data_IF_452530729734
#
_entry.id   IF_452530729734
#
_cell.length_a   1.000
_cell.length_b   1.000
_cell.length_c   1.000
_cell.angle_alpha   90.00
_cell.angle_beta   90.00
_cell.angle_gamma   90.00
#
_symmetry.space_group_name_H-M   'P 1'
#
loop_
_entity.id
_entity.type
_entity.pdbx_description
1 polymer ?
#
# COMPACT_ATOMS: atom_id res chain seq x y z
N UNK A 1 10.15 -1.68 -5.87
CA UNK A 1 9.91 -2.69 -4.72
C UNK A 1 11.12 -3.11 -3.94
N UNK A 2 12.30 -3.36 -4.55
CA UNK A 2 13.85 -3.65 -3.80
C UNK A 2 14.04 -2.37 -2.86
N UNK A 3 14.08 -0.87 -3.42
CA UNK A 3 14.48 -0.01 -2.89
C UNK A 3 13.69 0.39 -1.10
N UNK A 4 12.31 -0.14 -1.41
CA UNK A 4 11.71 0.14 -0.17
C UNK A 4 12.32 -1.41 1.09
N UNK A 5 12.47 -2.66 0.39
CA UNK A 5 12.47 -3.56 0.76
C UNK A 5 13.90 -3.73 1.59
N UNK A 6 14.84 -3.14 1.05
CA UNK A 6 15.81 -2.80 1.77
C UNK A 6 16.42 -2.08 3.09
N UNK A 7 15.10 -1.50 3.23
CA UNK A 7 15.23 0.04 4.56
C UNK A 7 14.76 -0.91 5.81
N UNK A 8 15.45 -1.80 6.20
CA UNK A 8 15.59 -2.47 7.49
C UNK A 8 14.77 -1.98 8.81
N UNK A 9 14.83 -0.70 8.61
CA UNK A 9 14.61 -0.04 9.84
C UNK A 9 12.71 0.46 9.62
N UNK A 10 12.10 -0.08 8.44
CA UNK A 10 10.76 0.37 7.68
C UNK A 10 10.32 -0.69 8.33
N UNK A 11 9.55 -1.31 9.33
CA UNK A 11 9.39 -3.00 9.10
C UNK A 11 8.39 -2.93 7.97
N UNK A 12 7.36 -2.41 7.96
CA UNK A 12 5.75 -2.24 7.40
C UNK A 12 6.66 -2.68 6.03
N UNK A 13 7.35 -1.90 5.46
CA UNK A 13 8.42 -2.58 4.09
C UNK A 13 9.20 -3.18 3.68
N UNK A 14 9.95 -3.70 5.03
CA UNK A 14 11.02 -4.79 4.76
C UNK A 14 10.53 -5.84 4.78
N UNK A 15 9.90 -6.20 3.81
CA UNK A 15 9.25 -7.33 3.40
C UNK A 15 9.42 -8.02 1.83
N UNK A 16 9.68 -9.34 1.90
CA UNK A 16 9.47 -9.94 0.40
C UNK A 16 7.86 -9.58 -0.07
N UNK A 17 6.81 -9.49 0.60
CA UNK A 17 5.44 -9.00 0.52
C UNK A 17 5.55 -7.47 -0.31
N UNK A 18 6.38 -6.76 0.03
CA UNK A 18 6.84 -5.82 -0.63
C UNK A 18 6.94 -5.52 -2.27
N UNK A 19 8.58 -6.64 -2.14
CA UNK A 19 7.99 -6.88 -3.75
C UNK A 19 7.43 -7.76 -4.46
N UNK A 20 7.10 -8.48 -4.39
CA UNK A 20 5.94 -9.34 -4.61
C UNK A 20 4.88 -8.29 -5.01
N UNK A 21 4.01 -7.30 -4.12
CA UNK A 21 3.04 -6.35 -4.75
C UNK A 21 3.36 -5.47 -5.36
N UNK A 22 4.74 -5.35 -5.32
CA UNK A 22 5.35 -3.84 -6.86
C UNK A 22 5.38 -4.73 -8.29
N UNK A 23 5.77 -6.37 -7.77
CA UNK A 23 5.36 -7.25 -9.12
C UNK A 23 3.80 -7.08 -9.80
N UNK A 24 3.33 -7.95 -8.57
CA UNK A 24 1.91 -8.03 -8.82
C UNK A 24 1.08 -7.14 -9.41
N UNK A 25 1.19 -5.94 -8.26
CA UNK A 25 0.19 -4.73 -8.97
C UNK A 25 0.46 -4.40 -10.24
N UNK A 26 1.63 -4.04 -10.74
CA UNK A 26 2.39 -3.34 -11.90
C UNK A 26 1.98 -4.24 -13.05
N UNK A 27 2.27 -5.48 -13.33
CA UNK A 27 1.37 -6.86 -14.04
C UNK A 27 -0.28 -6.67 -14.33
N UNK A 28 -0.80 -6.56 -12.86
CA UNK A 28 -2.54 -6.56 -12.91
C UNK A 28 -2.68 -5.26 -13.78
N UNK A 29 -2.03 -4.05 -13.09
CA UNK A 29 -2.46 -3.03 -14.18
C UNK A 29 -2.17 -2.82 -15.89
N UNK A 30 -1.11 -3.56 -15.79
CA UNK A 30 -0.52 -3.63 -17.52
C UNK A 30 -1.70 -4.83 -17.77
N UNK A 31 -1.90 -5.44 -17.97
CA UNK A 31 -2.80 -6.84 -18.26
C UNK A 31 -4.24 -5.87 -18.62
N UNK A 32 -4.65 -5.19 -17.45
CA UNK A 32 -5.95 -4.71 -17.38
C UNK A 32 -5.89 -3.58 -18.74
N UNK A 33 -4.49 -3.11 -18.57
CA UNK A 33 -4.73 -2.32 -19.55
C UNK A 33 -4.39 -2.34 -20.98
N UNK A 34 -3.62 -3.22 -21.42
CA UNK A 34 -3.61 -5.07 -22.16
C UNK A 34 -4.90 -4.80 -22.45
N UNK A 35 -5.75 -5.59 -22.01
CA UNK A 35 -7.27 -6.14 -22.42
C UNK A 35 -8.00 -5.21 -22.83
N UNK A 36 -7.63 -3.39 -22.17
CA UNK A 36 -8.30 -2.94 -23.07
C UNK A 36 -8.09 -2.14 -24.77
N UNK A 37 -6.76 -2.38 -24.72
CA UNK A 37 -6.65 -1.92 -25.90
C UNK A 37 -6.82 -2.95 -26.84
N UNK A 38 -6.31 -4.28 -26.60
CA UNK A 38 -7.05 -5.43 -27.63
C UNK A 38 -8.15 -5.43 -27.23
N UNK A 39 -8.91 -5.17 -26.74
CA UNK A 39 -10.50 -5.03 -27.35
C UNK A 39 -10.97 -4.07 -28.22
N UNK A 40 -10.03 -2.99 -28.48
CA UNK A 40 -10.17 -2.05 -29.56
C UNK A 40 -9.39 -2.33 -30.71
N UNK A 41 -8.09 -3.41 -30.59
CA UNK A 41 -6.99 -2.97 -31.62
C UNK A 41 -7.03 -4.85 -32.18
N UNK A 42 -7.10 -5.71 -31.15
CA UNK A 42 -6.61 -7.11 -31.40
C UNK A 42 -8.08 -7.96 -30.78
N UNK A 43 -9.84 -7.74 -30.88
CA UNK A 43 -10.46 -7.95 -30.27
C UNK A 43 -10.61 -9.82 -29.63
N UNK A 44 -9.91 -10.27 -30.73
CA UNK A 44 -9.61 -11.98 -30.52
C UNK A 44 -8.63 -12.67 -29.35
N UNK A 45 -7.93 -11.03 -28.74
CA UNK A 45 -6.66 -11.21 -27.94
C UNK A 45 -7.12 -10.73 -26.15
N UNK A 46 -8.69 -9.55 -26.78
CA UNK A 46 -8.81 -9.46 -25.78
C UNK A 46 -9.12 -10.29 -24.13
N UNK A 47 -9.86 -11.38 -24.69
CA UNK A 47 -10.34 -12.55 -23.64
C UNK A 47 -8.96 -12.97 -23.00
N UNK A 48 -7.98 -13.16 -23.60
CA UNK A 48 -6.54 -13.60 -23.36
C UNK A 48 -5.78 -12.19 -21.59
N UNK A 49 -5.79 -11.32 -22.40
CA UNK A 49 -5.22 -10.53 -21.48
C UNK A 49 -6.26 -9.95 -20.12
N UNK A 50 -7.24 -10.23 -20.49
CA UNK A 50 -8.42 -9.96 -19.51
C UNK A 50 -8.65 -10.85 -18.48
N UNK A 51 -8.29 -12.60 -19.02
CA UNK A 51 -8.04 -13.58 -17.93
C UNK A 51 -6.63 -13.58 -16.96
N UNK A 52 -5.39 -13.18 -17.56
CA UNK A 52 -4.49 -13.03 -17.05
C UNK A 52 -4.60 -11.62 -15.96
N UNK A 53 -5.18 -10.33 -16.12
CA UNK A 53 -5.43 -9.29 -16.02
C UNK A 53 -6.18 -9.71 -14.19
N UNK A 54 -7.49 -10.55 -14.34
CA UNK A 54 -8.23 -10.98 -12.96
C UNK A 54 -6.93 -11.72 -12.29
N UNK A 55 -6.58 -13.02 -12.70
CA UNK A 55 -5.93 -13.24 -12.30
C UNK A 55 -4.70 -12.89 -11.58
N UNK A 56 -3.27 -11.59 -12.10
CA UNK A 56 -2.98 -10.88 -11.42
C UNK A 56 -3.34 -10.11 -10.07
N UNK A 57 -4.69 -9.70 -10.18
CA UNK A 57 -5.74 -8.67 -9.75
C UNK A 57 -5.88 -9.64 -7.92
N UNK A 58 -6.34 -10.97 -8.63
CA UNK A 58 -6.65 -11.72 -7.00
C UNK A 58 -5.10 -11.93 -6.69
N UNK A 59 -4.14 -12.71 -7.15
CA UNK A 59 -2.68 -12.81 -6.61
C UNK A 59 -2.51 -11.35 -5.43
N UNK A 60 -2.16 -10.02 -6.61
CA UNK A 60 -2.02 -8.65 -6.11
C UNK A 60 -2.96 -8.64 -4.54
N UNK A 61 -4.64 -8.65 -4.57
CA UNK A 61 -5.55 -8.74 -3.48
C UNK A 61 -4.96 -9.59 -2.35
N UNK A 62 -4.68 -11.07 -2.69
CA UNK A 62 -4.07 -11.73 -1.96
C UNK A 62 -2.78 -11.31 -0.93
N UNK A 63 -1.49 -10.89 -1.75
CA UNK A 63 -0.36 -10.54 -1.60
C UNK A 63 -0.42 -8.93 -0.70
N UNK A 64 -1.16 -8.22 -1.27
CA UNK A 64 -1.58 -6.87 -0.44
C UNK A 64 -1.97 -7.47 1.16
N UNK A 65 -3.03 -8.26 1.35
CA UNK A 65 -3.70 -8.77 2.30
C UNK A 65 -2.79 -9.11 3.51
N UNK A 66 -2.12 -10.53 3.00
CA UNK A 66 -1.44 -10.68 3.30
C UNK A 66 0.27 -9.70 4.21
N UNK A 67 0.33 -8.66 3.49
CA UNK A 67 0.75 -7.41 3.84
C UNK A 67 0.35 -6.47 5.01
N UNK A 68 -0.94 -6.57 4.81
CA UNK A 68 -1.48 -5.75 6.09
C UNK A 68 -2.25 -6.57 6.89
N UNK A 69 -2.77 -7.94 7.15
CA UNK A 69 -2.28 -8.53 8.45
C UNK A 69 -0.84 -8.67 8.85
N UNK A 70 0.16 -9.07 8.19
CA UNK A 70 1.51 -8.71 8.80
C UNK A 70 1.62 -7.62 9.28
N UNK A 71 1.37 -6.16 8.94
CA UNK A 71 1.82 -5.18 9.66
C UNK A 71 0.60 -4.58 10.48
N UNK A 72 -0.23 -5.18 10.81
CA UNK A 72 -0.93 -5.07 12.04
C UNK A 72 -1.01 -6.21 12.80
N UNK A 73 0.39 -6.77 12.63
CA UNK A 73 1.01 -7.38 13.79
C UNK A 73 2.53 -7.07 14.45
N UNK A 74 2.69 -6.05 13.85
CA UNK A 74 4.53 -5.55 13.93
C UNK A 74 4.03 -4.51 15.38
N UNK A 75 5.69 -5.21 16.16
CA UNK A 75 5.56 -4.04 17.59
C UNK A 75 7.04 -3.76 17.09
N UNK A 76 6.93 -2.54 17.65
CA UNK A 76 8.40 -1.47 17.59
C UNK A 76 9.41 -2.86 18.44
N UNK A 77 10.89 -2.79 17.88
CA UNK A 77 11.90 -3.58 18.43
C UNK A 77 12.85 -3.02 19.53
N UNK A 78 12.65 -1.43 19.24
CA UNK A 78 13.26 -0.78 19.99
C UNK A 78 12.48 0.07 20.86
N UNK A 79 12.74 -0.01 22.58
CA UNK A 79 11.78 1.40 23.35
C UNK A 79 12.77 1.94 23.72
N UNK A 80 12.02 3.49 24.37
CA UNK A 80 12.84 4.10 24.64
C UNK A 80 13.95 3.82 25.91
N UNK A 81 13.70 3.07 26.95
CA UNK A 81 14.62 2.23 27.93
C UNK A 81 15.91 1.80 26.81
N UNK A 82 15.31 0.94 26.21
CA UNK A 82 16.61 0.31 25.05
C UNK A 82 17.42 1.16 24.47
N UNK A 83 17.18 1.97 24.16
CA UNK A 83 17.54 3.35 23.27
C UNK A 83 18.76 3.98 23.81
N UNK A 84 17.99 4.72 25.26
CA UNK A 84 18.71 4.97 26.38
C UNK A 84 19.99 4.12 27.53
N UNK A 85 19.56 2.86 27.37
CA UNK A 85 20.20 1.95 27.76
C UNK A 85 19.63 1.96 29.45
N UNK A 86 18.64 2.42 29.63
CA UNK A 86 18.01 2.55 31.05
C UNK A 86 17.56 1.63 31.30
N UNK A 87 17.28 0.73 32.39
CA UNK A 87 15.92 -0.46 32.80
C UNK A 87 15.12 0.08 33.69
N UNK A 88 14.74 1.22 34.04
CA UNK A 88 13.41 1.53 34.96
C UNK A 88 12.51 1.46 33.72
N UNK A 89 11.73 1.01 34.62
CA UNK A 89 10.36 0.83 33.91
C UNK A 89 9.66 1.82 33.62
N UNK A 90 10.03 3.31 34.31
CA UNK A 90 9.25 4.48 33.87
C UNK A 90 10.13 5.22 32.88
N UNK A 91 9.56 5.46 32.34
CA UNK A 91 10.68 6.74 30.95
C UNK A 91 9.73 7.65 31.08
N UNK A 92 9.76 9.29 31.17
CA UNK A 92 8.75 10.06 30.60
C UNK A 92 10.18 11.05 30.08
N UNK A 93 9.35 11.84 28.91
CA UNK A 93 10.30 12.68 27.89
C UNK A 93 9.91 13.66 28.76
N UNK A 94 10.94 14.47 29.38
CA UNK A 94 11.27 15.78 30.02
C UNK A 94 11.11 17.51 29.41
N UNK A 95 12.01 17.28 28.14
CA UNK A 95 12.75 17.76 27.49
C UNK A 95 12.59 17.30 25.93
N UNK A 96 12.28 17.63 24.54
CA UNK A 96 12.91 17.00 23.28
C UNK A 96 14.25 17.57 22.99
N UNK A 97 14.81 18.35 24.09
CA UNK A 97 16.45 19.13 23.57
C UNK A 97 16.44 20.16 22.71
N UNK A 98 15.06 20.16 21.92
CA UNK A 98 15.09 21.61 20.88
C UNK A 98 14.79 22.91 21.66
N UNK A 99 15.30 24.20 21.04
CA UNK A 99 14.87 25.19 21.40
C UNK A 99 13.54 25.68 19.87
N UNK A 100 13.64 25.05 19.08
CA UNK A 100 12.75 25.57 17.80
C UNK A 100 12.50 24.28 17.11
N UNK A 101 11.85 24.24 16.24
CA UNK A 101 10.97 22.83 15.80
C UNK A 101 12.07 22.06 15.25
N UNK A 102 12.28 21.02 15.11
CA UNK A 102 13.30 19.98 14.44
C UNK A 102 12.87 19.73 13.14
N UNK A 103 13.41 19.18 12.34
CA UNK A 103 12.98 18.38 11.00
C UNK A 103 12.87 17.21 11.29
N UNK A 104 12.84 16.54 12.18
CA UNK A 104 12.70 15.31 12.77
C UNK A 104 10.97 15.27 13.12
N UNK A 105 10.62 16.87 14.06
CA UNK A 105 9.28 16.14 14.42
C UNK A 105 8.22 17.12 13.41
N UNK A 106 8.75 17.25 11.97
CA UNK A 106 8.08 17.84 10.64
C UNK A 106 7.67 16.36 9.91
N UNK A 107 9.23 15.81 9.16
CA UNK A 107 9.12 15.18 8.18
C UNK A 107 8.96 13.39 8.13
N UNK A 108 9.03 13.15 9.71
CA UNK A 108 8.79 11.86 9.59
C UNK A 108 6.75 11.51 10.12
N UNK A 109 6.20 12.60 9.90
CA UNK A 109 4.81 12.72 10.12
C UNK A 109 3.98 13.04 9.29
N UNK A 110 3.39 12.32 8.45
CA UNK A 110 2.67 12.75 7.59
C UNK A 110 1.22 13.70 7.59
N UNK A 111 0.94 13.94 9.15
CA UNK A 111 0.00 15.20 9.94
C UNK A 111 -1.57 14.83 9.19
N UNK A 112 -1.90 13.19 8.61
CA UNK A 112 -3.25 12.91 8.42
C UNK A 112 -4.03 12.07 9.47
N UNK A 113 -5.26 12.67 9.64
CA UNK A 113 -5.98 11.97 11.07
C UNK A 113 -6.24 10.40 10.65
N UNK A 114 -6.10 9.55 11.67
CA UNK A 114 -5.92 8.63 11.71
C UNK A 114 -7.60 8.10 11.10
N UNK A 115 -8.43 8.42 10.89
CA UNK A 115 -9.77 8.25 10.48
C UNK A 115 -9.81 8.56 8.40
N UNK A 116 -8.95 9.35 8.20
CA UNK A 116 -8.73 9.31 7.01
C UNK A 116 -7.30 8.08 6.48
N UNK A 117 -6.47 7.93 6.98
CA UNK A 117 -5.79 6.89 6.50
C UNK A 117 -6.91 5.34 6.83
N UNK A 118 -7.53 4.54 7.37
CA UNK A 118 -8.42 3.71 7.82
C UNK A 118 -9.42 3.70 6.57
N UNK A 119 -9.83 5.51 5.85
CA UNK A 119 -10.89 5.17 5.04
C UNK A 119 -9.93 4.64 3.43
N UNK A 120 -8.93 5.43 3.50
CA UNK A 120 -8.17 5.07 2.26
C UNK A 120 -7.60 3.86 2.16
N UNK A 121 -7.57 2.92 3.15
CA UNK A 121 -7.22 1.54 3.00
C UNK A 121 -8.64 0.42 2.53
N UNK A 122 -9.41 1.45 2.59
CA UNK A 122 -10.80 0.36 2.10
C UNK A 122 -10.92 1.03 0.93
N UNK A 123 -10.87 2.14 0.48
CA UNK A 123 -11.35 2.59 -1.06
C UNK A 123 -10.18 2.21 -1.73
N UNK A 124 -8.92 2.10 -1.45
CA UNK A 124 -7.76 1.29 -2.34
C UNK A 124 -8.40 -0.08 -2.43
N UNK A 125 -8.99 -1.36 -1.59
CA UNK A 125 -9.10 -2.33 -1.64
C UNK A 125 -10.46 -2.65 -2.68
N UNK A 126 -11.23 -2.07 -2.23
CA UNK A 126 -12.52 -2.00 -3.27
C UNK A 126 -11.64 -1.49 -4.93
N UNK A 127 -11.41 -0.25 -5.09
CA UNK A 127 -10.97 0.21 -6.44
C UNK A 127 -9.95 -0.23 -6.56
N UNK A 128 -8.88 -0.94 -6.47
CA UNK A 128 -7.52 -1.24 -7.00
C UNK A 128 -7.71 -2.99 -7.46
N UNK A 129 -8.79 -3.84 -6.52
CA UNK A 129 -8.93 -5.01 -6.53
C UNK A 129 -10.33 -5.75 -6.95
N UNK A 130 -11.58 -5.08 -5.77
CA UNK A 130 -12.81 -5.34 -5.87
C UNK A 130 -13.40 -5.33 -7.42
N UNK A 131 -13.29 -3.76 -7.83
CA UNK A 131 -14.50 -3.45 -8.67
C UNK A 131 -13.68 -3.76 -10.14
N UNK A 132 -12.42 -3.50 -10.00
CA UNK A 132 -11.35 -4.14 -11.47
C UNK A 132 -11.94 -5.09 -11.82
N UNK A 133 -11.72 -6.62 -10.33
CA UNK A 133 -11.67 -7.59 -10.65
C UNK A 133 -13.36 -7.98 -11.52
N UNK A 134 -14.63 -7.46 -10.63
CA UNK A 134 -15.97 -7.44 -11.37
C UNK A 134 -16.13 -7.38 -13.01
N UNK A 135 -15.48 -6.01 -12.92
CA UNK A 135 -15.43 -5.65 -14.28
C UNK A 135 -15.04 -6.46 -15.57
N UNK A 136 -13.64 -6.79 -14.90
CA UNK A 136 -13.07 -7.59 -15.68
C UNK A 136 -13.89 -9.04 -15.77
N UNK A 137 -14.54 -9.78 -15.08
CA UNK A 137 -14.99 -11.02 -14.63
C UNK A 137 -16.52 -10.96 -15.53
N UNK A 138 -16.76 -9.38 -15.46
CA UNK A 138 -18.37 -9.48 -15.65
C UNK A 138 -18.09 -9.12 -17.82
N UNK A 139 -17.05 -8.51 -17.80
CA UNK A 139 -16.45 -8.52 -19.61
C UNK A 139 -16.62 -9.94 -19.84
N UNK A 140 -15.74 -10.95 -19.21
CA UNK A 140 -15.23 -12.49 -19.81
C UNK A 140 -16.78 -13.48 -19.12
N UNK A 141 -17.79 -12.99 -18.96
CA UNK A 141 -18.70 -13.41 -18.90
C UNK A 141 -19.62 -13.22 -19.84
N UNK A 142 -18.95 -12.58 -20.84
CA UNK A 142 -19.69 -12.08 -22.60
C UNK A 142 -20.36 -10.83 -21.67
N UNK A 143 -20.14 -9.78 -21.18
CA UNK A 143 -20.03 -8.59 -21.12
C UNK A 143 -19.58 -7.74 -21.90
N UNK A 144 -19.84 -6.37 -22.55
CA UNK A 144 -19.51 -5.12 -23.23
C UNK A 144 -17.90 -5.09 -23.14
N UNK A 145 -17.36 -4.91 -23.65
CA UNK A 145 -15.80 -4.67 -23.85
C UNK A 145 -15.65 -3.42 -23.24
N UNK A 146 -16.43 -2.26 -23.54
CA UNK A 146 -16.86 -0.76 -22.45
C UNK A 146 -16.44 -0.97 -20.81
N UNK A 147 -16.48 -2.30 -20.51
CA UNK A 147 -16.42 -2.78 -19.17
C UNK A 147 -14.83 -2.36 -18.85
N UNK A 148 -13.60 -2.86 -19.96
CA UNK A 148 -12.84 -2.36 -19.78
C UNK A 148 -11.86 -1.27 -19.47
N UNK A 149 -12.24 -0.21 -20.14
CA UNK A 149 -12.19 1.12 -19.62
C UNK A 149 -12.01 1.62 -18.35
N UNK A 150 -13.44 1.27 -17.72
CA UNK A 150 -13.53 1.92 -16.65
C UNK A 150 -12.77 1.05 -15.40
N UNK A 151 -12.42 -0.13 -15.65
CA UNK A 151 -11.79 -1.29 -15.21
C UNK A 151 -10.01 -0.72 -14.67
N UNK A 152 -10.02 -0.09 -16.10
CA UNK A 152 -8.49 0.49 -16.14
C UNK A 152 -8.58 1.73 -14.89
N UNK A 153 -9.33 2.42 -15.51
CA UNK A 153 -9.06 3.74 -14.85
C UNK A 153 -9.55 3.78 -13.08
N UNK A 154 -10.51 3.28 -12.40
CA UNK A 154 -10.72 2.68 -10.96
C UNK A 154 -9.64 1.81 -11.14
N UNK A 155 -8.97 0.68 -11.49
CA UNK A 155 -7.66 0.34 -10.93
C UNK A 155 -6.34 1.45 -10.67
N UNK A 156 -6.28 2.07 -11.68
CA UNK A 156 -5.66 3.03 -11.52
C UNK A 156 -5.41 3.76 -10.14
N UNK A 157 -6.65 5.02 -10.13
CA UNK A 157 -6.37 5.35 -8.82
C UNK A 157 -6.69 4.71 -7.73
N UNK A 158 -7.38 3.22 -7.86
CA UNK A 158 -7.09 2.62 -6.56
C UNK A 158 -5.76 2.54 -6.01
N UNK A 159 -4.61 2.06 -7.38
CA UNK A 159 -3.62 2.18 -6.91
C UNK A 159 -2.43 3.30 -6.42
N UNK A 160 -3.11 4.37 -7.06
CA UNK A 160 -2.32 5.60 -6.55
C UNK A 160 -3.08 5.82 -4.79
N UNK A 161 -4.17 5.44 -4.28
CA UNK A 161 -4.74 5.30 -2.99
C UNK A 161 -3.95 4.71 -2.57
N UNK A 162 -3.16 3.36 -3.07
CA UNK A 162 -2.63 2.12 -2.45
C UNK A 162 -1.39 2.57 -2.23
N UNK A 163 -0.57 3.33 -2.69
CA UNK A 163 0.57 3.82 -2.62
C UNK A 163 0.97 4.97 -1.75
N UNK A 164 -0.19 5.27 -2.02
CA UNK A 164 -0.44 6.76 -0.96
C UNK A 164 -0.38 5.82 0.77
N UNK A 165 -1.43 4.90 0.77
CA UNK A 165 -1.01 4.27 2.20
C UNK A 165 -0.25 3.53 1.92
N UNK A 166 0.27 2.92 1.28
CA UNK A 166 1.75 2.32 1.55
C UNK A 166 3.05 3.26 2.56
N UNK A 167 2.40 4.37 2.14
CA UNK A 167 3.37 5.51 2.97
C UNK A 167 3.03 6.00 4.12
N UNK A 168 2.23 6.32 3.97
CA UNK A 168 1.29 6.90 5.37
C UNK A 168 1.11 5.70 6.48
N UNK A 169 1.10 4.26 6.14
CA UNK A 169 1.13 3.12 7.28
C UNK A 169 2.40 2.96 7.91
N UNK A 170 3.92 3.48 7.27
CA UNK A 170 5.22 2.92 7.81
C UNK A 170 5.29 4.31 9.13
N UNK A 171 5.75 3.59 9.98
CA UNK A 171 6.28 3.89 11.53
C UNK A 171 7.43 4.03 11.41
N UNK A 172 7.93 5.42 11.24
CA UNK A 172 9.30 5.44 11.29
C UNK A 172 9.60 5.53 12.96
N UNK A 173 10.46 4.77 13.02
CA UNK A 173 11.35 4.35 14.59
C UNK A 173 11.66 5.37 15.51
N UNK A 174 11.84 6.95 14.66
CA UNK A 174 11.96 7.93 15.02
C UNK A 174 11.13 8.81 16.12
N UNK A 175 9.79 8.42 15.51
CA UNK A 175 8.49 8.65 16.28
C UNK A 175 8.15 8.07 17.97
N UNK A 176 9.20 7.41 18.12
CA UNK A 176 9.21 6.62 19.39
C UNK A 176 9.84 7.46 20.07
N UNK A 177 11.11 8.18 19.96
CA UNK A 177 11.50 8.97 20.65
C UNK A 177 10.96 10.32 20.57
N UNK A 178 10.51 10.84 19.89
CA UNK A 178 10.32 11.93 20.19
C UNK A 178 8.28 11.99 19.99
N UNK A 179 7.80 12.12 20.81
CA UNK A 179 6.24 12.24 20.94
C UNK A 179 5.78 13.45 19.91
N UNK A 180 5.13 13.07 19.31
CA UNK A 180 4.06 13.96 18.08
C UNK A 180 3.81 15.36 18.85
N UNK A 181 4.19 16.46 18.61
CA UNK A 181 4.28 17.84 19.19
C UNK A 181 2.58 17.93 18.71
N UNK A 182 1.66 17.98 19.85
CA UNK A 182 0.32 18.59 19.26
C UNK A 182 -0.26 19.87 19.21
#
# INVERSE_FOLDING_TARGET
GMIYACLKFLREWHSPLTVANYILLGTASGFTAAAALAAALAPGEAAFFAGWALVFTLLGALSRGASLVRNARLRPVSTLQTAIGVRHPVIRQVSQGFTAGAFNTHEFFHGCAASLVRSVKWIFLVAAFAVPAALVAAHLAGGSPALLAPAVAIQMAGLMAERWFFFAEANHPQNLYYQAVA
#
